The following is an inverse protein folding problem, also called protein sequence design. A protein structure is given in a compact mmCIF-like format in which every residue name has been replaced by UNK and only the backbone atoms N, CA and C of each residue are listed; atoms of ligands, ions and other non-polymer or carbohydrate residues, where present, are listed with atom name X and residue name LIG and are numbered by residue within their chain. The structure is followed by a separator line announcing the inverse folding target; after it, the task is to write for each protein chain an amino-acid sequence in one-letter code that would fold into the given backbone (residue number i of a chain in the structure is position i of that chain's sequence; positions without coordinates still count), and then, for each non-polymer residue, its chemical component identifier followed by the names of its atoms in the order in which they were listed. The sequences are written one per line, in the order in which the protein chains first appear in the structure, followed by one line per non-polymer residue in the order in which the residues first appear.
data_IF_880450895682
#
_entry.id   IF_880450895682
#
_cell.length_a   1.000
_cell.length_b   1.000
_cell.length_c   1.000
_cell.angle_alpha   90.00
_cell.angle_beta   90.00
_cell.angle_gamma   90.00
#
_symmetry.space_group_name_H-M   'P 1'
#
loop_
_entity.id
_entity.type
_entity.pdbx_description
1 polymer ?
#
# COMPACT_ATOMS: atom_id res chain seq x y z
N UNK A 1 12.61 32.13 -2.50
CA UNK A 1 12.55 31.07 -2.37
C UNK A 1 11.27 30.57 -2.57
N UNK A 2 10.70 29.49 -3.45
CA UNK A 2 10.41 28.66 -3.75
C UNK A 2 8.48 29.23 -3.20
N UNK A 3 8.01 29.74 -3.33
CA UNK A 3 6.78 30.60 -2.82
C UNK A 3 5.81 30.03 -1.68
N UNK A 4 5.06 30.88 -1.46
CA UNK A 4 3.96 30.87 -0.54
C UNK A 4 3.17 29.00 -0.42
N UNK A 5 2.73 28.55 -1.56
CA UNK A 5 2.39 27.17 -1.48
C UNK A 5 2.97 26.08 -0.94
N UNK A 6 4.84 26.05 -1.27
CA UNK A 6 5.68 24.94 -0.89
C UNK A 6 5.72 25.44 0.48
N UNK A 7 5.35 26.69 0.81
CA UNK A 7 5.94 26.77 2.23
C UNK A 7 4.88 26.10 3.23
N UNK A 8 3.59 26.35 2.79
CA UNK A 8 2.21 25.60 3.24
C UNK A 8 2.41 24.42 3.49
N UNK A 9 2.71 23.37 2.61
CA UNK A 9 2.85 21.99 2.46
C UNK A 9 4.39 21.57 3.30
N UNK A 10 5.49 21.94 3.33
CA UNK A 10 6.71 21.86 4.26
C UNK A 10 6.18 22.05 5.80
N UNK A 11 5.34 23.63 6.09
CA UNK A 11 5.08 23.42 7.48
C UNK A 11 3.84 22.44 7.93
N UNK A 12 2.58 22.20 7.13
CA UNK A 12 1.72 21.28 7.25
C UNK A 12 2.41 20.15 7.47
N UNK A 13 3.35 19.11 6.94
CA UNK A 13 4.03 17.79 6.95
C UNK A 13 4.93 18.38 7.84
N UNK A 14 5.41 18.90 8.43
CA UNK A 14 5.96 18.77 9.71
C UNK A 14 5.50 19.12 10.81
N UNK A 15 4.27 19.90 10.58
CA UNK A 15 2.93 19.44 11.61
C UNK A 15 2.71 18.22 11.92
N UNK A 16 2.37 17.62 11.55
CA UNK A 16 1.57 15.94 10.78
C UNK A 16 2.70 15.00 11.20
N UNK A 17 3.85 15.14 11.29
CA UNK A 17 5.02 14.48 11.45
C UNK A 17 5.34 13.98 12.99
N UNK A 18 4.52 15.03 14.11
CA UNK A 18 4.53 15.22 15.29
C UNK A 18 3.44 14.48 15.91
N UNK A 19 2.33 14.52 15.25
CA UNK A 19 1.07 13.81 15.74
C UNK A 19 1.05 12.33 15.91
N UNK A 20 1.96 11.43 15.06
CA UNK A 20 2.35 10.28 15.33
C UNK A 20 2.88 9.77 17.05
N UNK A 21 4.10 10.65 17.12
CA UNK A 21 4.53 10.20 18.79
C UNK A 21 3.88 10.41 19.73
N UNK A 22 2.56 11.06 19.58
CA UNK A 22 1.41 11.05 20.98
C UNK A 22 0.41 10.11 20.71
N UNK A 23 0.17 9.34 19.05
CA UNK A 23 -0.77 8.30 19.47
C UNK A 23 -0.35 7.16 19.48
N UNK A 24 0.75 6.62 20.55
CA UNK A 24 1.06 5.89 21.29
C UNK A 24 1.10 5.41 22.59
N UNK A 25 -0.40 6.05 22.86
CA UNK A 25 -0.85 6.05 24.25
C UNK A 25 -1.70 4.62 24.05
N UNK A 26 -1.62 3.44 24.95
CA UNK A 26 -2.52 1.68 25.07
C UNK A 26 -4.02 2.04 25.21
N UNK A 27 -4.64 4.04 25.47
CA UNK A 27 -5.84 3.77 24.83
C UNK A 27 -6.28 4.17 23.63
N UNK A 28 -7.48 2.96 23.20
CA UNK A 28 -8.00 2.82 21.83
C UNK A 28 -8.73 4.44 21.43
N UNK A 29 -9.87 5.20 22.38
CA UNK A 29 -9.98 6.41 22.20
C UNK A 29 -9.17 7.64 21.82
N UNK A 30 -7.98 7.63 22.60
CA UNK A 30 -6.79 8.51 22.64
C UNK A 30 -6.06 8.67 20.87
N UNK A 31 -6.11 7.32 20.47
CA UNK A 31 -5.71 6.65 19.12
C UNK A 31 -6.51 7.52 18.00
N UNK A 32 -7.83 7.67 18.37
CA UNK A 32 -8.93 7.69 17.39
C UNK A 32 -9.49 9.02 17.28
N UNK A 33 -9.03 9.81 18.67
CA UNK A 33 -8.28 11.38 18.41
C UNK A 33 -7.57 11.99 17.95
N UNK A 34 -6.29 11.21 17.62
CA UNK A 34 -5.26 11.42 17.45
C UNK A 34 -5.16 11.80 15.75
N UNK A 35 -5.72 10.33 15.27
CA UNK A 35 -6.26 9.97 13.99
C UNK A 35 -6.93 11.13 13.74
N UNK A 36 -8.07 11.28 14.04
CA UNK A 36 -9.00 12.47 13.58
C UNK A 36 -8.37 13.72 13.92
N UNK A 37 -7.55 14.37 14.70
CA UNK A 37 -6.78 15.32 14.53
C UNK A 37 -5.97 15.53 13.44
N UNK A 38 -5.21 14.35 13.09
CA UNK A 38 -4.05 14.06 11.71
C UNK A 38 -4.99 14.72 10.42
N UNK A 39 -6.22 13.90 10.58
CA UNK A 39 -7.26 14.32 9.22
C UNK A 39 -7.29 15.77 8.93
N UNK A 40 -8.03 16.09 10.21
CA UNK A 40 -8.56 17.40 10.49
C UNK A 40 -6.99 18.53 10.20
N UNK A 41 -6.20 18.17 10.57
CA UNK A 41 -4.86 18.86 9.95
C UNK A 41 -4.39 18.99 8.62
N UNK A 42 -5.12 17.89 8.13
CA UNK A 42 -4.44 17.58 6.60
C UNK A 42 -5.51 17.92 5.48
N UNK A 43 -7.07 18.30 6.10
CA UNK A 43 -7.91 18.77 4.95
C UNK A 43 -8.08 20.02 4.23
N UNK A 44 -6.93 21.04 4.50
CA UNK A 44 -6.87 22.21 3.76
C UNK A 44 -6.11 21.73 2.87
N UNK A 45 -5.46 21.18 2.24
CA UNK A 45 -4.67 20.44 1.82
C UNK A 45 -4.09 19.01 0.92
N UNK A 46 -4.58 18.44 0.51
CA UNK A 46 -4.15 16.93 -0.05
C UNK A 46 -2.64 16.36 -0.31
N UNK A 47 -2.04 17.50 -0.45
CA UNK A 47 -0.90 17.62 -0.98
C UNK A 47 0.33 16.82 0.02
N UNK A 48 -0.25 17.89 0.85
CA UNK A 48 0.39 17.28 2.69
C UNK A 48 0.57 15.79 2.58
N UNK A 49 -0.62 14.93 2.58
CA UNK A 49 -0.75 13.78 3.17
C UNK A 49 0.38 13.10 1.70
N UNK A 50 0.25 13.04 0.99
CA UNK A 50 0.73 12.71 -0.69
C UNK A 50 2.62 12.73 -0.18
N UNK A 51 2.94 14.00 0.11
CA UNK A 51 4.41 13.80 0.41
C UNK A 51 4.69 13.32 1.61
N UNK A 52 3.77 13.07 2.72
CA UNK A 52 4.03 12.54 3.94
C UNK A 52 3.88 11.26 3.46
N UNK A 53 2.89 10.12 2.79
CA UNK A 53 2.90 9.10 2.54
C UNK A 53 4.07 8.74 1.96
N UNK A 54 4.69 9.41 0.60
CA UNK A 54 6.01 9.48 0.15
C UNK A 54 7.27 9.22 0.90
N UNK A 55 7.45 10.23 1.84
CA UNK A 55 8.04 9.99 3.38
C UNK A 55 8.06 8.57 3.59
N UNK A 56 6.76 8.32 4.43
CA UNK A 56 6.65 7.47 4.67
C UNK A 56 7.18 6.02 3.87
N UNK A 57 6.74 5.96 2.49
CA UNK A 57 7.59 4.61 1.89
C UNK A 57 8.75 4.84 1.63
N UNK A 58 9.38 5.92 1.89
CA UNK A 58 11.00 6.10 1.43
C UNK A 58 11.26 5.43 2.70
N UNK A 59 11.00 5.94 3.88
CA UNK A 59 11.33 5.33 5.38
C UNK A 59 11.22 3.71 4.94
N UNK A 60 9.86 3.43 4.89
CA UNK A 60 9.82 1.67 4.63
C UNK A 60 10.97 1.08 3.30
N UNK A 61 11.35 1.74 2.46
CA UNK A 61 12.38 1.05 1.63
C UNK A 61 13.91 1.07 2.40
N UNK A 62 14.38 1.75 3.84
CA UNK A 62 15.37 2.00 3.85
C UNK A 62 15.40 1.53 5.25
N UNK A 63 14.45 0.99 5.88
CA UNK A 63 13.73 0.61 7.52
C UNK A 63 15.00 -0.47 7.74
N UNK A 64 16.12 -1.13 6.70
CA UNK A 64 16.74 -2.39 7.03
C UNK A 64 18.27 -1.91 7.91
N UNK A 65 18.42 -0.18 7.98
CA UNK A 65 19.49 0.23 8.85
C UNK A 65 19.20 0.97 10.46
N UNK A 66 17.50 0.47 10.44
CA UNK A 66 17.04 0.79 12.09
C UNK A 66 17.21 -0.79 12.76
N UNK A 67 17.36 -0.29 14.07
CA UNK A 67 17.59 -0.83 15.44
C UNK A 67 16.11 -2.03 14.96
N UNK A 68 16.01 -2.96 15.57
CA UNK A 68 14.77 -3.99 15.52
C UNK A 68 13.47 -3.62 15.97
N UNK A 69 13.60 -2.91 17.45
CA UNK A 69 12.59 -2.64 17.93
C UNK A 69 11.79 -1.35 17.49
N UNK A 70 12.45 -0.25 16.38
CA UNK A 70 12.09 0.69 15.67
C UNK A 70 11.49 0.16 14.08
N UNK A 71 12.12 -1.10 14.24
CA UNK A 71 11.81 -1.45 12.51
C UNK A 71 10.43 -1.99 12.98
N UNK A 72 10.01 -2.63 13.92
CA UNK A 72 8.63 -3.06 14.17
C UNK A 72 7.79 -2.12 14.82
N UNK A 73 8.20 -1.16 15.31
CA UNK A 73 7.15 0.18 15.67
C UNK A 73 6.88 1.04 14.19
N UNK A 74 7.87 0.89 13.50
CA UNK A 74 7.52 1.61 12.15
C UNK A 74 6.70 0.81 11.54
N UNK A 75 6.87 -0.73 11.01
CA UNK A 75 5.90 -1.29 10.61
C UNK A 75 4.47 -1.50 11.04
N UNK A 76 4.48 -1.53 11.99
CA UNK A 76 3.34 -1.33 13.12
C UNK A 76 2.21 -0.12 12.39
N UNK A 77 2.85 1.24 12.29
CA UNK A 77 2.36 2.94 12.28
C UNK A 77 1.99 2.63 11.14
N UNK A 78 2.57 1.75 9.73
CA UNK A 78 2.50 1.86 8.56
C UNK A 78 1.50 0.98 8.34
N UNK A 79 0.88 -0.58 8.64
CA UNK A 79 -0.33 -0.89 8.66
C UNK A 79 -1.67 -0.55 9.22
N UNK A 80 -1.50 0.60 10.26
CA UNK A 80 -2.64 0.98 11.16
C UNK A 80 -3.24 2.17 10.60
N UNK A 81 -1.93 2.91 10.16
CA UNK A 81 -2.38 4.55 9.56
C UNK A 81 -1.76 4.73 7.89
N UNK A 82 -0.86 4.18 8.21
CA UNK A 82 -0.09 4.78 6.46
C UNK A 82 -0.69 3.97 5.09
N UNK A 83 -0.57 2.79 5.40
CA UNK A 83 -1.33 2.01 4.46
C UNK A 83 -3.09 1.97 4.28
N UNK A 84 -3.93 2.34 5.06
CA UNK A 84 -5.54 2.31 5.32
C UNK A 84 -5.43 4.20 4.46
N UNK A 85 -4.72 5.19 4.97
CA UNK A 85 -4.50 6.25 4.49
C UNK A 85 -4.55 6.43 2.49
N UNK A 86 -3.12 5.62 2.14
CA UNK A 86 -2.55 5.15 1.10
C UNK A 86 -4.46 4.82 -0.04
N UNK A 87 -5.10 3.74 1.01
CA UNK A 87 -6.22 3.21 0.07
C UNK A 87 -7.27 4.09 0.04
N UNK A 88 -7.46 4.85 1.34
CA UNK A 88 -8.52 6.12 0.54
C UNK A 88 -8.18 7.50 0.18
N UNK A 89 -6.87 7.62 -0.24
CA UNK A 89 -6.42 8.37 -1.32
C UNK A 89 -6.27 7.78 -2.81
N UNK A 90 -6.80 6.81 -2.84
CA UNK A 90 -7.21 5.62 -4.23
C UNK A 90 -5.50 5.32 -4.55
N UNK A 91 -4.32 5.92 -3.85
CA UNK A 91 -3.05 5.26 -4.32
C UNK A 91 -2.48 3.98 -3.96
N UNK A 92 -2.82 2.99 -5.35
CA UNK A 92 -2.86 1.48 -4.68
C UNK A 92 -1.52 1.68 -4.54
N UNK A 93 -0.73 1.61 -5.44
CA UNK A 93 0.39 1.44 -5.52
C UNK A 93 1.48 1.80 -3.82
N UNK A 94 1.14 2.75 -3.01
CA UNK A 94 1.89 3.06 -2.36
C UNK A 94 1.36 2.06 -1.02
N UNK A 95 0.02 1.83 -1.08
CA UNK A 95 -0.74 0.64 -0.23
C UNK A 95 -0.14 -0.23 -0.07
N UNK A 96 -0.25 -0.86 -1.37
CA UNK A 96 0.42 -2.00 -1.81
C UNK A 96 1.96 -2.57 -0.95
N UNK A 97 2.91 -1.65 -1.68
CA UNK A 97 4.23 -1.67 -1.09
C UNK A 97 4.66 -1.41 0.46
N UNK A 98 3.65 -0.50 1.27
CA UNK A 98 3.95 -0.22 2.52
C UNK A 98 3.05 -1.58 3.52
N UNK A 99 2.26 -2.05 3.00
CA UNK A 99 1.66 -3.41 3.64
C UNK A 99 3.07 -4.24 3.40
N UNK A 100 3.39 -4.75 2.23
CA UNK A 100 4.11 -6.07 1.90
C UNK A 100 5.75 -5.42 2.55
N UNK A 101 5.95 -4.30 2.61
CA UNK A 101 7.05 -4.04 3.52
C UNK A 101 6.87 -3.96 4.61
N UNK A 102 5.93 -3.64 5.60
CA UNK A 102 5.84 -3.82 7.02
C UNK A 102 5.20 -5.33 7.05
N UNK A 103 4.76 -5.62 6.54
CA UNK A 103 4.69 -7.27 6.72
C UNK A 103 5.76 -8.21 6.62
N UNK A 104 6.41 -7.93 5.76
CA UNK A 104 8.41 -8.44 5.96
C UNK A 104 9.08 -8.09 7.16
N UNK A 105 8.64 -6.98 7.83
CA UNK A 105 9.03 -6.77 9.18
C UNK A 105 8.78 -7.34 10.42
N UNK A 106 7.14 -7.35 10.33
CA UNK A 106 6.34 -7.64 11.35
C UNK A 106 6.18 -9.12 11.62
N UNK A 107 6.20 -10.12 10.35
CA UNK A 107 5.90 -11.34 10.25
C UNK A 107 6.73 -12.05 9.44
N UNK A 108 8.28 -12.39 9.84
CA UNK A 108 9.22 -12.61 8.94
C UNK A 108 8.74 -13.90 8.65
N UNK A 109 8.65 -14.95 9.58
CA UNK A 109 8.21 -15.96 8.86
C UNK A 109 7.17 -16.23 8.21
N UNK A 110 6.04 -15.87 8.55
CA UNK A 110 5.21 -15.22 7.21
C UNK A 110 5.24 -15.57 6.10
N UNK A 111 5.55 -14.29 6.00
CA UNK A 111 6.56 -13.47 4.65
C UNK A 111 7.20 -14.55 3.78
N UNK A 112 8.32 -14.73 4.70
CA UNK A 112 9.29 -16.25 3.95
C UNK A 112 8.13 -17.40 3.18
N UNK A 113 7.22 -18.06 4.57
CA UNK A 113 6.22 -19.40 3.69
C UNK A 113 5.39 -18.95 2.75
N UNK A 114 4.91 -17.64 3.04
CA UNK A 114 3.81 -17.21 1.76
C UNK A 114 4.67 -17.00 0.26
N UNK A 115 5.85 -16.26 0.46
CA UNK A 115 6.64 -16.02 -0.78
C UNK A 115 7.24 -17.28 -1.59
N UNK A 116 8.04 -18.33 -0.47
CA UNK A 116 8.47 -19.62 -0.65
C UNK A 116 7.64 -19.76 -1.50
N UNK A 117 5.68 -20.18 -0.98
CA UNK A 117 4.86 -21.14 -1.66
C UNK A 117 4.31 -20.29 -3.09
N UNK A 118 4.17 -19.11 -3.00
CA UNK A 118 4.12 -18.29 -4.26
C UNK A 118 5.24 -18.59 -5.32
N UNK A 119 6.20 -18.89 -4.99
CA UNK A 119 7.41 -18.94 -5.99
C UNK A 119 7.34 -20.59 -6.41
N UNK A 120 6.76 -21.55 -5.89
CA UNK A 120 6.95 -22.85 -6.34
C UNK A 120 5.44 -22.91 -7.24
N UNK A 121 4.46 -22.18 -7.45
CA UNK A 121 3.20 -21.72 -8.06
C UNK A 121 3.73 -20.77 -9.35
N UNK A 122 4.53 -20.40 -9.52
CA UNK A 122 5.08 -19.08 -9.71
C UNK A 122 4.94 -19.24 -11.88
N UNK A 123 5.38 -20.38 -11.94
CA UNK A 123 5.92 -20.77 -13.93
C UNK A 123 3.87 -21.11 -14.00
N UNK A 124 3.34 -21.82 -12.76
CA UNK A 124 1.66 -22.34 -13.49
C UNK A 124 0.94 -20.50 -13.17
N UNK A 125 1.30 -20.21 -12.79
CA UNK A 125 0.01 -18.76 -12.40
C UNK A 125 0.66 -17.40 -13.95
N UNK A 126 1.99 -17.76 -13.81
CA UNK A 126 2.27 -17.26 -15.53
C UNK A 126 1.58 -17.59 -16.55
N UNK A 127 1.57 -18.91 -16.94
CA UNK A 127 0.90 -19.74 -18.57
C UNK A 127 0.03 -19.76 -18.05
N UNK A 128 -0.88 -19.67 -16.72
CA UNK A 128 -2.35 -19.28 -16.48
C UNK A 128 -2.68 -17.74 -16.99
N UNK A 129 -2.26 -16.82 -16.60
CA UNK A 129 -1.97 -15.77 -16.61
C UNK A 129 -1.97 -15.03 -18.49
N UNK A 130 -0.99 -15.46 -19.10
CA UNK A 130 -0.56 -15.29 -20.34
C UNK A 130 -1.82 -16.18 -21.23
N UNK A 131 -1.90 -17.45 -21.23
CA UNK A 131 -2.87 -17.67 -21.82
C UNK A 131 -4.03 -16.84 -21.52
N UNK A 132 -4.80 -16.40 -20.75
CA UNK A 132 -6.19 -15.72 -20.24
C UNK A 132 -5.92 -14.40 -20.94
N UNK A 133 -4.67 -13.74 -21.21
CA UNK A 133 -4.89 -12.42 -21.23
C UNK A 133 -5.07 -12.74 -22.83
N UNK A 134 -3.73 -13.58 -23.60
CA UNK A 134 -4.18 -13.67 -25.09
C UNK A 134 -5.40 -14.15 -25.44
N UNK A 135 -6.63 -14.91 -24.70
CA UNK A 135 -7.84 -15.10 -25.12
C UNK A 135 -8.50 -13.91 -24.75
N UNK A 136 -8.22 -13.27 -23.70
CA UNK A 136 -9.23 -11.99 -23.73
C UNK A 136 -8.46 -11.13 -24.38
N UNK A 137 -7.33 -10.63 -24.87
CA UNK A 137 -7.17 -9.69 -25.85
C UNK A 137 -7.62 -9.91 -27.35
N UNK A 138 -7.75 -11.28 -27.86
CA UNK A 138 -8.21 -11.45 -28.79
C UNK A 138 -9.42 -11.51 -28.95
N UNK A 139 -10.50 -12.32 -28.06
CA UNK A 139 -12.24 -11.25 -27.79
C UNK A 139 -11.97 -10.05 -27.85
N UNK A 140 -11.82 -9.37 -26.97
CA UNK A 140 -12.32 -7.79 -27.34
C UNK A 140 -11.11 -6.75 -28.39
N UNK A 141 -10.48 -7.62 -28.84
CA UNK A 141 -10.24 -7.02 -30.36
C UNK A 141 -10.56 -7.60 -31.54
N UNK A 142 -11.61 -8.42 -31.57
CA UNK A 142 -12.22 -9.15 -32.53
C UNK A 142 -13.61 -8.17 -31.81
N UNK A 143 -14.31 -8.12 -30.94
CA UNK A 143 -15.84 -7.24 -30.86
C UNK A 143 -15.25 -5.95 -31.70
N UNK A 144 -16.79 -6.07 -32.13
CA UNK A 144 -17.39 -5.24 -33.25
C UNK A 144 -17.45 -3.51 -32.20
N UNK A 145 -18.05 -3.60 -31.78
CA UNK A 145 -18.29 -2.41 -30.50
C UNK A 145 -17.17 -1.86 -30.31
N UNK A 146 -16.03 -2.79 -29.99
CA UNK A 146 -15.01 -2.09 -29.74
C UNK A 146 -14.14 -1.23 -30.41
N UNK A 147 -13.70 -1.97 -31.55
CA UNK A 147 -13.33 -1.44 -32.87
C UNK A 147 -14.08 -0.08 -33.33
N UNK A 148 -15.25 0.19 -33.12
CA UNK A 148 -15.69 1.35 -33.44
C UNK A 148 -15.34 2.50 -32.46
N UNK A 149 -15.26 1.78 -31.01
CA UNK A 149 -15.06 3.16 -30.24
C UNK A 149 -13.81 3.19 -29.82
N UNK A 150 -12.96 2.24 -29.46
CA UNK A 150 -11.24 2.56 -29.08
C UNK A 150 -10.18 2.42 -29.94
N UNK A 151 -9.26 2.92 -29.79
CA UNK A 151 -8.22 2.83 -30.53
C UNK A 151 -7.51 1.63 -30.34
N UNK A 152 -7.30 1.43 -29.13
CA UNK A 152 -6.52 0.84 -29.32
C UNK A 152 -6.88 -0.35 -27.16
N UNK A 153 -6.80 -1.83 -27.32
CA UNK A 153 -7.57 -2.65 -25.96
C UNK A 153 -5.80 -3.22 -25.44
N UNK A 154 -5.97 -3.08 -24.40
CA UNK A 154 -4.66 -3.55 -23.60
C UNK A 154 -5.02 -4.10 -22.23
N UNK A 155 -4.60 -5.94 -22.37
CA UNK A 155 -4.80 -6.76 -20.94
C UNK A 155 -3.92 -6.75 -20.32
N UNK A 156 -4.21 -6.69 -19.11
CA UNK A 156 -2.80 -6.44 -18.07
C UNK A 156 -3.13 -7.40 -17.19
N UNK A 157 -2.72 -8.45 -16.92
CA UNK A 157 -1.98 -9.49 -15.71
C UNK A 157 -2.06 -8.65 -14.31
N UNK A 158 -2.48 -8.90 -13.23
CA UNK A 158 -2.21 -8.28 -12.06
C UNK A 158 -2.08 -9.61 -10.88
N UNK A 159 -0.95 -9.26 -10.07
CA UNK A 159 -0.35 -10.80 -9.26
C UNK A 159 -1.25 -9.92 -7.71
N UNK A 160 -1.92 -10.68 -6.93
CA UNK A 160 -2.07 -9.90 -5.71
C UNK A 160 -0.90 -9.73 -4.35
N UNK A 161 -0.84 -8.52 -3.83
CA UNK A 161 0.02 -8.85 -2.87
C UNK A 161 0.24 -9.88 -2.01
N UNK A 162 1.56 -9.50 -1.25
CA UNK A 162 1.85 -11.18 -0.10
C UNK A 162 1.00 -10.94 0.77
N UNK A 163 1.01 -9.23 1.76
CA UNK A 163 0.29 -9.00 2.56
C UNK A 163 -1.26 -9.34 2.12
N UNK A 164 -2.27 -8.39 0.99
CA UNK A 164 -3.01 -9.11 0.87
C UNK A 164 -3.79 -10.53 0.61
N UNK A 165 -3.08 -11.32 0.55
CA UNK A 165 -3.48 -12.81 0.03
C UNK A 165 -3.02 -13.11 1.92
N UNK A 166 -2.04 -13.04 2.77
CA UNK A 166 -2.29 -13.37 4.03
C UNK A 166 -2.99 -12.68 4.77
N UNK A 167 -3.68 -11.88 5.15
CA UNK A 167 -4.72 -11.05 5.56
C UNK A 167 -5.83 -11.99 5.04
N UNK A 168 -6.11 -12.53 3.50
CA UNK A 168 -7.60 -12.64 3.22
C UNK A 168 -7.23 -14.41 3.88
N UNK A 169 -6.37 -15.02 3.85
CA UNK A 169 -5.94 -16.36 4.67
C UNK A 169 -6.25 -16.29 6.48
N UNK A 170 -5.77 -15.88 6.57
CA UNK A 170 -6.25 -15.76 8.02
C UNK A 170 -7.49 -15.20 8.23
N UNK A 171 -8.36 -14.02 7.75
CA UNK A 171 -9.43 -13.75 7.58
C UNK A 171 -10.36 -14.64 7.66
N UNK A 172 -10.62 -15.32 6.37
CA UNK A 172 -11.03 -16.02 5.73
C UNK A 172 -11.26 -17.69 6.11
N UNK A 173 -10.14 -17.87 6.23
CA UNK A 173 -9.70 -19.36 6.21
C UNK A 173 -9.69 -20.29 5.16
N UNK A 174 -9.41 -19.12 4.01
CA UNK A 174 -9.66 -19.62 2.71
C UNK A 174 -7.89 -19.98 2.49
N UNK A 175 -7.14 -21.25 2.48
CA UNK A 175 -5.88 -21.61 2.06
C UNK A 175 -5.28 -21.58 0.79
N UNK A 176 -6.15 -21.12 0.17
CA UNK A 176 -5.85 -21.30 -1.23
C UNK A 176 -5.04 -20.20 -1.99
N UNK A 177 -4.51 -20.75 -2.78
CA UNK A 177 -3.35 -19.35 -3.66
C UNK A 177 -3.97 -19.14 -4.83
#
# INVERSE_FOLDING_TARGET
MFGQVVRSIVEGETKVSKLPKLAFSDYADEQAENLRQMFVAMTDDYRIIIVKLADRLHNMRTLRHMKPEKQIKISRETLDIFAPLAHRMGIWQFKSELEDTAFMYLYPQEYKRLNRRLRQHQSQFRDTLDKSQNIMLRTLTADQTLKDQATEVKVYGRTKELYSLWHKMEMKGDDNL
#
